data_IF_473584916591
#
_entry.id   IF_473584916591
#
_cell.length_a   1.000
_cell.length_b   1.000
_cell.length_c   1.000
_cell.angle_alpha   90.00
_cell.angle_beta   90.00
_cell.angle_gamma   90.00
#
_symmetry.space_group_name_H-M   'P 1'
#
loop_
_entity.id
_entity.type
_entity.pdbx_description
1 polymer ?
#
# COMPACT_ATOMS: atom_id res chain seq x y z
N UNK A 1 -19.06 -21.87 -62.93
CA UNK A 1 -18.05 -20.58 -62.54
C UNK A 1 -18.75 -19.86 -61.23
N UNK A 2 -19.01 -20.09 -60.31
CA UNK A 2 -19.89 -19.32 -59.26
C UNK A 2 -19.36 -18.29 -59.03
N UNK A 3 -20.27 -17.17 -58.47
CA UNK A 3 -20.07 -15.26 -58.81
C UNK A 3 -19.45 -15.45 -57.11
N UNK A 4 -18.26 -14.20 -56.84
CA UNK A 4 -18.02 -14.25 -55.67
C UNK A 4 -19.05 -12.77 -55.25
N UNK A 5 -20.41 -12.71 -54.75
CA UNK A 5 -20.84 -11.91 -54.24
C UNK A 5 -20.60 -11.40 -52.92
N UNK A 6 -19.65 -11.00 -52.25
CA UNK A 6 -19.12 -11.23 -51.20
C UNK A 6 -20.06 -9.62 -50.84
N UNK A 7 -21.30 -9.82 -50.07
CA UNK A 7 -22.15 -8.74 -49.54
C UNK A 7 -21.31 -7.68 -49.32
N UNK A 8 -21.59 -6.26 -49.58
CA UNK A 8 -21.14 -4.93 -48.65
C UNK A 8 -21.36 -4.86 -47.38
N UNK A 9 -22.69 -5.04 -47.28
CA UNK A 9 -22.99 -5.11 -45.90
C UNK A 9 -22.01 -6.78 -44.87
N UNK A 10 -21.90 -7.62 -45.22
CA UNK A 10 -20.99 -8.25 -44.79
C UNK A 10 -19.57 -7.75 -44.64
N UNK A 11 -19.02 -6.93 -45.44
CA UNK A 11 -17.49 -6.72 -45.02
C UNK A 11 -17.46 -5.37 -44.22
N UNK A 12 -18.98 -4.67 -44.15
CA UNK A 12 -18.92 -3.73 -43.00
C UNK A 12 -19.31 -3.86 -41.61
N UNK A 13 -20.15 -4.73 -41.35
CA UNK A 13 -20.27 -5.83 -40.46
C UNK A 13 -19.05 -6.41 -39.37
N UNK A 14 -18.29 -6.52 -40.21
CA UNK A 14 -16.62 -7.45 -40.18
C UNK A 14 -15.23 -6.25 -39.33
N UNK A 15 -15.55 -4.88 -40.12
CA UNK A 15 -15.35 -3.85 -39.58
C UNK A 15 -15.55 -2.82 -38.41
N UNK A 16 -16.88 -2.71 -38.66
CA UNK A 16 -17.49 -2.18 -36.64
C UNK A 16 -17.54 -2.84 -36.26
N UNK A 17 -17.43 -4.42 -35.73
CA UNK A 17 -17.26 -5.16 -34.84
C UNK A 17 -15.16 -5.14 -34.52
N UNK A 18 -14.74 -5.35 -35.29
CA UNK A 18 -13.37 -5.39 -35.29
C UNK A 18 -12.98 -4.08 -34.28
N UNK A 19 -13.54 -2.50 -34.64
CA UNK A 19 -12.95 -1.34 -33.88
C UNK A 19 -13.42 -1.76 -32.62
N UNK A 20 -14.69 -2.09 -32.30
CA UNK A 20 -15.40 -2.51 -31.45
C UNK A 20 -15.14 -3.52 -30.69
N UNK A 21 -14.41 -4.21 -30.84
CA UNK A 21 -13.68 -5.26 -30.59
C UNK A 21 -12.52 -4.83 -29.57
N UNK A 22 -11.63 -3.86 -31.00
CA UNK A 22 -9.94 -3.54 -30.46
C UNK A 22 -10.42 -2.90 -29.26
N UNK A 23 -11.50 -1.60 -29.24
CA UNK A 23 -11.56 -0.87 -28.09
C UNK A 23 -12.19 -1.68 -27.03
N UNK A 24 -12.78 -2.44 -26.55
CA UNK A 24 -12.95 -3.31 -25.50
C UNK A 24 -11.80 -4.24 -24.82
N UNK A 25 -10.47 -4.71 -26.01
CA UNK A 25 -9.53 -4.77 -25.41
C UNK A 25 -8.58 -4.04 -24.52
N UNK A 26 -8.12 -3.02 -25.17
CA UNK A 26 -7.97 -1.46 -24.75
C UNK A 26 -8.61 -1.51 -23.33
N UNK A 27 -9.96 -1.23 -23.70
CA UNK A 27 -10.27 -0.97 -21.84
C UNK A 27 -9.97 -1.90 -21.31
N UNK A 28 -10.37 -3.52 -21.55
CA UNK A 28 -9.66 -4.33 -20.60
C UNK A 28 -8.48 -4.22 -20.01
N UNK A 29 -7.19 -3.73 -21.03
CA UNK A 29 -5.97 -3.69 -20.71
C UNK A 29 -5.91 -2.01 -19.75
N UNK A 30 -7.15 -0.95 -19.40
CA UNK A 30 -6.83 0.17 -18.77
C UNK A 30 -6.47 1.10 -19.87
N UNK A 31 -6.24 1.02 -20.84
CA UNK A 31 -5.66 1.83 -21.92
C UNK A 31 -6.38 2.31 -22.38
N UNK A 32 -7.35 3.26 -21.68
CA UNK A 32 -8.47 4.11 -21.71
C UNK A 32 -8.86 5.09 -23.01
N UNK A 33 -7.79 5.59 -23.21
CA UNK A 33 -7.54 6.59 -24.25
C UNK A 33 -7.72 6.08 -25.51
N UNK A 34 -6.49 5.22 -25.68
CA UNK A 34 -6.29 3.99 -27.13
C UNK A 34 -7.91 3.34 -27.28
N UNK A 35 -8.60 2.77 -26.39
CA UNK A 35 -9.90 2.33 -26.24
C UNK A 35 -10.89 3.76 -26.70
N UNK A 36 -10.68 4.31 -26.20
CA UNK A 36 -11.67 6.03 -26.60
C UNK A 36 -11.41 6.26 -28.45
N UNK A 37 -10.42 5.89 -28.58
CA UNK A 37 -9.91 6.52 -30.38
C UNK A 37 -10.74 5.16 -31.14
N UNK A 38 -10.42 4.30 -30.78
CA UNK A 38 -10.85 2.74 -31.68
C UNK A 38 -12.28 3.25 -31.32
N UNK A 39 -13.26 3.58 -30.00
CA UNK A 39 -14.30 3.41 -30.39
C UNK A 39 -15.01 4.51 -31.14
N UNK A 40 -14.59 5.55 -30.97
CA UNK A 40 -14.70 6.90 -32.11
C UNK A 40 -14.68 6.33 -33.62
N UNK A 41 -13.34 5.86 -34.11
CA UNK A 41 -13.37 5.27 -35.21
C UNK A 41 -14.66 4.18 -35.46
N UNK A 42 -15.34 2.80 -34.90
CA UNK A 42 -16.65 2.49 -34.74
C UNK A 42 -17.85 3.65 -35.01
N UNK A 43 -17.85 4.68 -34.84
CA UNK A 43 -19.03 5.56 -34.40
C UNK A 43 -18.91 6.29 -35.75
N UNK A 44 -17.80 6.43 -36.39
CA UNK A 44 -17.71 6.93 -37.58
C UNK A 44 -18.19 6.49 -38.89
N UNK A 45 -17.48 5.43 -38.49
CA UNK A 45 -18.53 4.14 -39.45
C UNK A 45 -20.46 4.25 -39.70
N UNK A 46 -20.78 4.08 -38.61
CA UNK A 46 -21.94 4.23 -37.88
C UNK A 46 -22.17 4.71 -36.94
N UNK A 47 -22.89 6.23 -37.08
CA UNK A 47 -23.10 6.74 -35.85
C UNK A 47 -24.06 6.42 -34.43
N UNK A 48 -25.04 5.44 -35.32
CA UNK A 48 -25.97 5.13 -34.22
C UNK A 48 -26.24 3.48 -33.99
N UNK A 49 -24.67 3.01 -33.96
CA UNK A 49 -24.33 1.12 -33.40
C UNK A 49 -25.12 1.11 -32.29
N UNK A 50 -25.33 0.30 -31.77
CA UNK A 50 -26.46 0.19 -30.66
C UNK A 50 -25.26 -0.07 -29.93
N UNK A 51 -24.36 -1.12 -29.98
CA UNK A 51 -22.86 -1.27 -28.72
C UNK A 51 -22.15 -0.45 -29.08
N UNK A 52 -21.57 0.58 -29.83
CA UNK A 52 -20.60 1.20 -29.97
C UNK A 52 -20.74 2.44 -28.91
N UNK A 53 -22.35 3.13 -29.09
CA UNK A 53 -22.34 4.39 -28.72
C UNK A 53 -22.96 4.39 -27.38
N UNK A 54 -23.30 3.38 -26.23
CA UNK A 54 -23.28 3.35 -24.90
C UNK A 54 -22.02 2.70 -24.73
N UNK A 55 -20.78 2.28 -24.81
CA UNK A 55 -19.88 2.11 -24.77
C UNK A 55 -18.94 2.84 -24.92
N UNK A 56 -19.31 4.21 -26.01
CA UNK A 56 -18.08 5.59 -26.13
C UNK A 56 -18.43 6.00 -24.92
N UNK A 57 -19.83 6.53 -24.37
CA UNK A 57 -20.64 6.99 -23.26
C UNK A 57 -19.96 6.94 -22.31
N UNK A 58 -19.19 5.03 -22.07
CA UNK A 58 -18.95 4.89 -20.90
C UNK A 58 -17.70 5.34 -20.84
N UNK A 59 -16.85 5.05 -21.77
CA UNK A 59 -15.06 4.90 -21.96
C UNK A 59 -14.97 6.56 -22.24
N UNK A 60 -15.91 7.48 -22.63
CA UNK A 60 -15.03 8.88 -22.93
C UNK A 60 -15.35 9.38 -21.42
N UNK A 61 -16.37 9.42 -20.28
CA UNK A 61 -16.59 9.46 -19.04
C UNK A 61 -15.41 9.29 -18.08
N UNK A 62 -15.35 8.10 -18.13
CA UNK A 62 -14.13 7.21 -17.24
C UNK A 62 -12.50 7.80 -17.79
N UNK A 63 -12.54 7.68 -19.10
CA UNK A 63 -11.08 8.74 -19.70
C UNK A 63 -10.86 9.88 -18.94
N UNK A 64 -12.03 10.56 -19.03
CA UNK A 64 -12.28 11.73 -18.71
C UNK A 64 -11.25 11.75 -17.08
N UNK A 65 -12.11 11.21 -16.03
CA UNK A 65 -11.76 11.24 -15.17
C UNK A 65 -10.72 10.67 -14.35
N UNK A 66 -9.76 9.50 -15.22
CA UNK A 66 -8.45 9.60 -15.19
C UNK A 66 -7.16 10.60 -15.96
N UNK A 67 -7.82 11.09 -16.76
CA UNK A 67 -7.05 12.17 -16.98
C UNK A 67 -6.92 13.54 -16.04
N UNK A 68 -8.12 13.61 -15.32
CA UNK A 68 -8.64 14.58 -14.47
C UNK A 68 -7.35 14.21 -12.92
N UNK A 69 -7.22 12.90 -12.84
CA UNK A 69 -7.17 12.57 -11.44
C UNK A 69 -5.58 12.76 -11.82
N UNK A 70 -4.86 12.67 -13.08
CA UNK A 70 -3.71 12.65 -13.66
C UNK A 70 -3.17 13.71 -13.60
N UNK A 71 -3.59 15.14 -13.44
CA UNK A 71 -3.64 16.25 -13.64
C UNK A 71 -3.63 16.86 -12.72
N UNK A 72 -4.32 15.96 -11.47
CA UNK A 72 -4.67 17.24 -10.16
C UNK A 72 -3.03 16.40 -9.40
N UNK A 73 -2.57 15.01 -10.10
CA UNK A 73 -1.39 14.67 -9.13
C UNK A 73 -0.08 15.61 -9.39
N UNK A 74 -0.29 15.96 -11.04
CA UNK A 74 0.77 16.89 -11.71
C UNK A 74 0.52 18.47 -10.63
N UNK A 75 -0.35 18.70 -10.67
CA UNK A 75 -1.07 20.09 -9.92
C UNK A 75 -0.66 19.78 -8.39
N UNK A 76 -0.12 18.57 -7.95
CA UNK A 76 -0.63 18.55 -6.64
C UNK A 76 -1.64 18.87 -5.59
N UNK A 77 -3.15 18.73 -6.75
CA UNK A 77 -4.53 18.74 -5.65
C UNK A 77 -4.78 17.74 -5.63
N UNK A 78 -3.94 17.20 -4.13
CA UNK A 78 -4.81 15.80 -3.96
C UNK A 78 -6.00 15.67 -3.72
N UNK A 79 -7.11 16.69 -3.51
CA UNK A 79 -8.72 16.61 -2.94
C UNK A 79 -9.53 16.16 -4.45
N UNK A 80 -9.00 16.53 -5.43
CA UNK A 80 -9.68 16.46 -6.99
C UNK A 80 -9.04 15.15 -7.54
N UNK A 81 -7.80 14.68 -6.88
CA UNK A 81 -7.66 13.81 -7.80
C UNK A 81 -8.43 12.49 -6.66
N UNK A 82 -8.11 12.42 -5.50
CA UNK A 82 -9.08 11.70 -4.90
C UNK A 82 -10.79 11.60 -5.17
N UNK A 83 -11.45 12.90 -5.48
CA UNK A 83 -12.49 12.74 -5.93
C UNK A 83 -12.50 12.12 -7.59
N UNK A 84 -11.96 12.54 -8.31
CA UNK A 84 -11.90 12.01 -9.79
C UNK A 84 -11.36 10.49 -9.47
N UNK A 85 -10.81 9.70 -8.71
CA UNK A 85 -10.80 8.57 -8.76
C UNK A 85 -11.55 7.69 -7.86
N UNK A 86 -12.37 8.32 -6.67
CA UNK A 86 -13.60 7.74 -6.51
C UNK A 86 -14.87 7.54 -7.77
N UNK A 87 -14.82 8.88 -8.18
CA UNK A 87 -15.75 8.73 -8.99
C UNK A 87 -15.51 7.50 -10.51
N UNK A 88 -14.01 7.46 -10.53
CA UNK A 88 -13.71 6.41 -11.76
C UNK A 88 -13.75 5.20 -11.00
N UNK A 89 -13.96 4.68 -10.15
CA UNK A 89 -14.54 3.16 -9.46
C UNK A 89 -15.67 3.47 -9.51
N UNK A 90 -16.69 4.37 -9.18
CA UNK A 90 -17.84 4.26 -9.25
C UNK A 90 -18.91 3.98 -10.30
N UNK A 91 -17.84 4.53 -11.53
CA UNK A 91 -18.20 4.01 -13.06
C UNK A 91 -17.76 3.02 -13.62
N UNK A 92 -16.63 2.31 -13.28
CA UNK A 92 -16.47 1.45 -13.52
C UNK A 92 -15.85 0.46 -12.27
N UNK A 93 -16.80 -0.69 -12.62
CA UNK A 93 -17.33 -1.38 -11.61
C UNK A 93 -16.49 -2.83 -11.84
N UNK A 94 -15.86 -2.99 -12.40
CA UNK A 94 -15.76 -4.59 -13.37
C UNK A 94 -14.42 -4.93 -14.08
N UNK A 95 -13.82 -3.69 -14.40
CA UNK A 95 -12.86 -4.14 -14.89
C UNK A 95 -11.44 -3.68 -14.44
N UNK A 96 -10.69 -4.73 -14.05
CA UNK A 96 -9.65 -4.26 -12.98
C UNK A 96 -7.97 -3.57 -13.25
N UNK A 97 -8.09 -3.69 -14.61
CA UNK A 97 -7.22 -2.63 -14.81
C UNK A 97 -7.51 -1.69 -14.62
N UNK A 98 -8.41 -1.07 -15.17
CA UNK A 98 -9.25 0.61 -15.15
C UNK A 98 -9.13 1.11 -12.96
N UNK A 99 -9.72 -0.11 -12.87
CA UNK A 99 -10.03 0.21 -10.84
C UNK A 99 -8.45 0.09 -10.31
N UNK A 100 -7.61 -0.84 -10.91
CA UNK A 100 -6.07 -0.28 -10.57
C UNK A 100 -5.24 0.92 -10.41
N UNK A 101 -5.75 1.57 -12.01
CA UNK A 101 -5.26 3.03 -12.52
C UNK A 101 -5.62 3.87 -11.21
N UNK A 102 -7.20 3.62 -10.59
CA UNK A 102 -7.99 4.61 -9.41
C UNK A 102 -7.41 4.48 -8.59
N UNK A 103 -7.07 3.38 -8.12
CA UNK A 103 -6.44 2.77 -6.85
C UNK A 103 -5.49 2.89 -6.86
N UNK A 104 -4.75 2.95 -7.41
CA UNK A 104 -2.73 3.67 -7.43
C UNK A 104 -3.03 4.90 -7.54
N UNK A 105 -3.84 5.60 -7.86
CA UNK A 105 -3.82 6.99 -8.05
C UNK A 105 -4.25 7.68 -6.85
N UNK A 106 -5.41 7.00 -6.06
CA UNK A 106 -5.69 7.30 -4.57
C UNK A 106 -4.68 6.66 -3.62
N UNK A 107 -3.90 5.76 -3.58
CA UNK A 107 -2.83 5.30 -2.78
C UNK A 107 -1.97 6.50 -2.51
N UNK A 108 -1.44 7.35 -3.74
CA UNK A 108 -0.57 8.26 -3.81
C UNK A 108 -1.09 9.55 -2.96
N UNK A 109 -2.83 10.09 -3.33
CA UNK A 109 -3.02 11.40 -3.36
C UNK A 109 -3.52 11.39 -1.43
N UNK A 110 -4.01 9.72 -1.55
CA UNK A 110 -4.71 9.57 0.28
C UNK A 110 -3.21 9.76 0.96
N UNK A 111 -1.83 9.31 0.65
CA UNK A 111 -0.93 10.10 1.40
C UNK A 111 -0.63 10.83 1.52
N UNK A 112 -0.44 11.64 0.69
CA UNK A 112 0.03 13.24 0.33
C UNK A 112 -0.90 13.83 0.77
N UNK A 113 -1.86 13.67 0.88
CA UNK A 113 -3.14 14.42 1.76
C UNK A 113 -3.26 14.38 3.14
N UNK A 114 -2.10 12.85 3.90
CA UNK A 114 -2.08 13.34 5.18
C UNK A 114 -2.97 12.11 5.75
N UNK A 115 -4.11 11.08 4.98
CA UNK A 115 -4.68 10.60 5.51
C UNK A 115 -4.37 9.31 5.25
N UNK A 116 -3.57 8.40 6.01
CA UNK A 116 -2.00 7.68 5.78
C UNK A 116 -3.51 5.59 5.92
N UNK A 117 -4.49 5.58 6.81
CA UNK A 117 -5.40 4.65 6.83
C UNK A 117 -5.85 4.23 5.51
N UNK A 118 -6.85 5.25 4.67
CA UNK A 118 -7.12 5.58 3.65
C UNK A 118 -6.31 4.91 2.70
N UNK A 119 -5.23 5.74 2.37
CA UNK A 119 -4.17 5.14 1.88
C UNK A 119 -3.86 3.99 1.55
N UNK A 120 -3.60 3.38 3.23
CA UNK A 120 -3.17 1.89 3.05
C UNK A 120 -4.48 0.95 2.79
N UNK A 121 -5.48 1.32 2.46
CA UNK A 121 -6.59 0.56 1.87
C UNK A 121 -6.52 0.46 0.47
N UNK A 122 -6.59 1.75 -0.08
CA UNK A 122 -6.00 2.13 -1.36
C UNK A 122 -5.13 0.93 -1.98
N UNK A 123 -3.47 1.20 -1.37
CA UNK A 123 -2.74 0.60 -1.70
C UNK A 123 -3.05 -0.57 -2.12
N UNK A 124 -3.45 -1.70 -1.08
CA UNK A 124 -4.01 -2.57 -0.83
C UNK A 124 -4.71 -3.24 -2.17
N UNK A 125 -5.70 -2.15 -2.14
CA UNK A 125 -6.34 -2.55 -3.15
C UNK A 125 -5.74 -2.64 -4.74
N UNK A 126 -4.84 -1.51 -4.53
CA UNK A 126 -4.16 -1.35 -6.47
C UNK A 126 -3.54 -2.95 -5.97
N UNK A 127 -2.31 -3.25 -4.80
CA UNK A 127 -1.28 -4.21 -4.81
C UNK A 127 -2.44 -5.57 -5.25
N UNK A 128 -3.43 -5.93 -4.86
CA UNK A 128 -4.44 -7.10 -5.14
C UNK A 128 -4.59 -7.04 -6.66
N UNK A 129 -4.48 -6.57 -7.55
CA UNK A 129 -4.60 -6.12 -8.95
C UNK A 129 -3.33 -6.60 -9.42
N UNK A 130 -2.64 -5.62 -9.01
CA UNK A 130 -1.11 -5.83 -9.43
C UNK A 130 -0.19 -5.61 -8.95
N UNK A 131 0.95 -6.46 -8.44
CA UNK A 131 2.18 -6.14 -7.43
C UNK A 131 2.92 -5.47 -8.57
N UNK A 132 3.27 -3.86 -7.76
CA UNK A 132 4.42 -2.91 -8.14
C UNK A 132 5.36 -2.65 -7.10
N UNK A 133 6.61 -2.46 -7.17
CA UNK A 133 7.41 -2.53 -5.88
C UNK A 133 7.18 -1.13 -5.09
N UNK A 134 7.01 0.19 -6.17
CA UNK A 134 6.14 1.37 -5.92
C UNK A 134 5.36 1.60 -5.00
N UNK A 135 3.91 0.56 -4.74
CA UNK A 135 2.95 0.66 -3.65
C UNK A 135 3.13 -0.02 -2.49
N UNK A 136 3.98 -1.05 -2.70
CA UNK A 136 4.65 -1.20 -1.12
C UNK A 136 5.17 -0.19 -1.09
N UNK A 137 6.20 0.28 -1.44
CA UNK A 137 6.91 2.06 -1.09
C UNK A 137 5.87 3.16 -0.03
N UNK A 138 5.24 3.49 -0.97
CA UNK A 138 3.84 3.95 -0.97
C UNK A 138 2.83 3.58 -0.05
N UNK A 139 2.81 2.63 0.45
CA UNK A 139 2.06 1.43 1.58
C UNK A 139 2.70 1.65 2.89
N UNK A 140 3.96 1.42 2.73
CA UNK A 140 5.05 1.58 3.65
C UNK A 140 5.13 2.84 4.45
N UNK A 141 5.61 4.08 3.41
CA UNK A 141 5.47 5.10 4.16
C UNK A 141 4.21 5.84 4.90
N UNK A 142 3.18 5.21 4.02
CA UNK A 142 1.89 5.31 5.00
C UNK A 142 1.53 4.66 6.42
N UNK A 143 2.81 3.48 7.04
CA UNK A 143 2.41 2.96 7.84
C UNK A 143 3.27 3.84 8.86
N UNK A 144 4.69 3.98 7.72
CA UNK A 144 5.58 4.61 9.20
C UNK A 144 4.89 6.17 9.30
N UNK A 145 3.53 6.84 8.93
CA UNK A 145 3.48 7.87 9.81
C UNK A 145 2.08 7.45 10.99
N UNK A 146 1.97 6.05 10.76
CA UNK A 146 1.28 6.20 11.63
C UNK A 146 1.96 5.31 13.12
N UNK A 147 3.65 5.21 12.73
CA UNK A 147 4.38 4.33 13.96
C UNK A 147 4.70 2.89 13.86
N UNK A 148 4.13 2.23 12.73
CA UNK A 148 4.01 0.67 12.20
C UNK A 148 4.73 0.19 11.46
N UNK A 149 5.91 0.25 12.65
CA UNK A 149 7.28 -0.16 11.73
C UNK A 149 7.17 -1.84 11.14
N UNK A 150 6.69 -2.53 11.41
CA UNK A 150 6.58 -3.85 11.39
C UNK A 150 6.34 -3.81 9.53
N UNK A 151 4.89 -3.80 9.79
CA UNK A 151 4.26 -3.89 8.34
C UNK A 151 4.90 -3.04 7.24
N UNK A 152 5.55 -1.51 8.04
CA UNK A 152 6.56 -0.80 6.97
C UNK A 152 7.77 -1.38 6.71
N UNK A 153 8.42 -1.92 7.54
CA UNK A 153 9.33 -2.84 7.09
C UNK A 153 9.04 -4.46 5.99
N UNK A 154 8.21 -5.18 6.35
CA UNK A 154 7.74 -5.93 5.92
C UNK A 154 6.83 -5.56 4.17
N UNK A 155 6.32 -4.36 3.80
CA UNK A 155 6.48 -4.28 2.65
C UNK A 155 8.03 -3.55 1.97
N UNK A 156 8.79 -2.95 2.65
CA UNK A 156 10.19 -2.55 2.09
C UNK A 156 10.46 -4.08 1.29
N UNK A 157 10.43 -4.87 2.79
CA UNK A 157 11.01 -6.09 1.96
C UNK A 157 10.42 -6.95 0.74
N UNK A 158 9.12 -6.65 0.67
CA UNK A 158 8.29 -7.56 -0.39
C UNK A 158 8.55 -6.73 -1.53
N UNK A 159 8.96 -5.31 -1.81
CA UNK A 159 9.13 -4.49 -2.56
C UNK A 159 10.48 -4.89 -3.33
N UNK A 160 11.71 -5.08 -2.39
CA UNK A 160 12.53 -5.69 -2.86
C UNK A 160 12.88 -7.01 -2.51
N UNK A 161 12.05 -7.79 -3.02
CA UNK A 161 11.63 -9.11 -2.99
C UNK A 161 11.05 -9.10 -4.97
N UNK A 162 10.74 -8.34 -5.35
CA UNK A 162 10.00 -7.98 -6.68
C UNK A 162 11.30 -7.28 -7.59
N UNK A 163 11.82 -6.26 -6.88
CA UNK A 163 13.26 -5.41 -7.57
C UNK A 163 13.87 -5.51 -6.75
N UNK A 164 15.17 -6.23 -6.65
CA UNK A 164 16.18 -6.15 -5.48
C UNK A 164 17.29 -4.63 -5.24
N UNK A 165 17.11 -4.34 -6.59
CA UNK A 165 17.93 -2.86 -6.33
C UNK A 165 16.86 -1.75 -6.90
N UNK A 166 16.13 -1.49 -5.97
CA UNK A 166 14.99 -0.67 -5.82
C UNK A 166 15.25 0.48 -4.74
N UNK A 167 16.14 1.49 -5.04
CA UNK A 167 16.83 1.87 -3.93
C UNK A 167 15.93 2.85 -3.28
N UNK A 168 14.71 3.24 -3.64
CA UNK A 168 13.46 3.63 -2.65
C UNK A 168 13.15 2.46 -1.52
N UNK A 169 13.13 1.29 -1.55
CA UNK A 169 12.92 0.44 -0.57
C UNK A 169 13.88 0.03 0.44
N UNK A 170 15.33 0.18 -0.27
CA UNK A 170 16.24 -0.02 0.30
C UNK A 170 16.87 1.06 1.70
N UNK A 171 16.37 2.15 1.46
CA UNK A 171 16.70 3.70 1.94
C UNK A 171 15.33 3.65 2.95
N UNK A 172 14.50 3.02 2.93
CA UNK A 172 13.14 2.99 3.44
C UNK A 172 12.96 2.01 4.45
N UNK A 173 13.62 1.12 4.47
CA UNK A 173 13.60 0.00 5.11
C UNK A 173 15.07 0.27 6.10
N UNK A 174 15.85 1.11 5.75
CA UNK A 174 17.02 1.10 6.78
C UNK A 174 16.32 2.28 7.42
N UNK A 175 15.28 3.23 7.38
CA UNK A 175 14.54 4.37 7.87
C UNK A 175 13.70 3.56 9.16
N UNK A 176 13.20 2.88 8.44
CA UNK A 176 12.04 2.28 9.05
C UNK A 176 12.60 1.23 10.75
N UNK A 177 13.63 0.74 10.27
CA UNK A 177 15.00 0.07 10.85
C UNK A 177 15.30 0.55 12.35
N UNK A 178 15.86 2.10 11.89
CA UNK A 178 16.30 2.89 12.98
C UNK A 178 14.88 3.92 13.37
N UNK A 179 14.17 3.69 12.69
CA UNK A 179 12.90 4.08 13.90
C UNK A 179 12.41 3.30 14.75
N UNK A 180 12.23 1.87 14.18
CA UNK A 180 11.43 0.85 15.11
C UNK A 180 12.96 0.63 16.50
N UNK A 181 14.03 1.11 16.03
CA UNK A 181 14.86 0.53 17.50
C UNK A 181 14.83 2.11 18.59
N UNK A 182 15.20 3.31 17.24
CA UNK A 182 15.13 4.18 18.26
C UNK A 182 13.60 4.16 19.13
N UNK A 183 11.80 3.51 18.74
CA UNK A 183 11.17 3.56 19.51
C UNK A 183 11.06 2.49 20.77
N UNK A 184 11.79 0.90 20.11
CA UNK A 184 11.69 -0.03 21.71
C UNK A 184 12.80 0.77 22.53
N UNK A 185 13.55 1.42 21.92
CA UNK A 185 14.93 1.71 23.24
C UNK A 185 14.06 3.11 23.93
N UNK A 186 13.24 3.61 23.32
CA UNK A 186 12.16 4.76 24.60
C UNK A 186 11.55 3.95 25.25
N UNK A 187 10.58 2.93 24.83
CA UNK A 187 10.13 1.62 26.03
C UNK A 187 10.87 1.18 26.98
N UNK A 188 11.87 0.88 26.54
CA UNK A 188 12.90 0.26 27.39
C UNK A 188 12.91 1.80 28.81
N UNK A 189 13.46 2.62 28.45
CA UNK A 189 13.52 3.29 29.53
C UNK A 189 12.42 4.06 29.91
N UNK A 190 11.38 3.88 29.73
CA UNK A 190 9.99 4.24 30.21
C UNK A 190 9.74 2.89 31.14
N UNK A 191 9.60 1.61 31.04
CA UNK A 191 9.68 0.48 31.73
C UNK A 191 10.56 0.73 32.59
N UNK A 192 11.77 0.98 32.78
CA UNK A 192 12.64 1.15 34.00
C UNK A 192 12.24 2.36 34.51
N UNK A 193 11.89 3.63 34.37
CA UNK A 193 11.09 5.03 34.70
C UNK A 193 12.17 5.58 34.62
N UNK A 194 12.97 5.55 34.09
CA UNK A 194 14.61 6.17 33.79
C UNK A 194 14.02 7.21 32.25
N UNK A 195 15.06 8.72 32.37
CA UNK A 195 15.16 9.35 31.15
C UNK A 195 16.10 8.76 30.20
N UNK A 196 15.82 9.41 29.00
CA UNK A 196 16.57 8.65 27.77
C UNK A 196 18.34 8.77 28.02
N UNK A 197 19.05 10.12 28.78
CA UNK A 197 20.65 9.60 29.23
C UNK A 197 20.46 9.37 30.50
N UNK A 198 19.81 8.35 31.19
CA UNK A 198 20.28 7.59 32.41
C UNK A 198 21.46 6.59 31.70
N UNK A 199 22.25 6.75 32.45
CA UNK A 199 23.41 6.03 32.34
C UNK A 199 23.33 4.22 32.77
N UNK A 200 24.58 3.38 32.30
CA UNK A 200 24.56 2.16 32.48
C UNK A 200 23.99 2.36 34.19
N UNK A 201 24.69 2.66 35.47
CA UNK A 201 24.46 2.50 36.69
C UNK A 201 23.06 3.04 37.10
N UNK A 202 22.47 3.69 36.65
CA UNK A 202 21.23 4.12 36.28
C UNK A 202 20.57 2.86 36.51
N UNK A 203 20.33 2.72 34.88
CA UNK A 203 19.54 2.10 34.42
C UNK A 203 19.74 0.18 35.47
N UNK A 204 21.04 -0.31 35.84
CA UNK A 204 21.28 -1.17 36.77
C UNK A 204 20.59 -0.77 38.17
N UNK A 205 20.56 0.01 38.69
CA UNK A 205 19.70 0.89 40.19
C UNK A 205 18.49 0.90 39.52
N UNK A 206 17.63 1.06 38.66
CA UNK A 206 16.41 0.72 38.45
C UNK A 206 15.90 -0.09 38.52
N UNK A 207 16.77 -1.45 37.44
CA UNK A 207 16.53 -3.13 37.02
C UNK A 207 16.01 -3.24 38.79
N UNK A 208 17.37 -3.31 39.10
CA UNK A 208 17.05 -3.82 41.05
C UNK A 208 16.01 -3.88 41.69
N UNK A 209 15.86 -2.21 42.04
CA UNK A 209 14.20 -1.91 42.29
C UNK A 209 13.47 -2.96 41.69
N UNK A 210 13.16 -2.85 40.35
CA UNK A 210 11.61 -3.20 39.91
C UNK A 210 11.85 -4.68 39.96
N UNK A 211 12.89 -5.13 39.51
CA UNK A 211 12.92 -6.69 39.65
C UNK A 211 12.60 -7.21 41.07
N UNK A 212 13.41 -6.65 42.06
CA UNK A 212 12.35 -7.08 43.45
C UNK A 212 11.18 -7.05 43.65
N UNK A 213 10.36 -5.74 43.01
CA UNK A 213 8.97 -5.50 43.33
C UNK A 213 8.16 -6.43 42.86
N UNK A 214 8.61 -6.90 40.91
CA UNK A 214 7.92 -7.83 40.45
C UNK A 214 8.27 -9.32 40.15
N UNK A 215 9.31 -9.64 41.50
CA UNK A 215 9.72 -10.96 41.33
C UNK A 215 8.16 -12.19 41.66
N UNK A 216 8.25 -13.03 41.04
CA UNK A 216 6.60 -13.82 40.90
C UNK A 216 6.74 -14.31 42.64
N UNK A 217 7.67 -14.47 43.31
CA UNK A 217 7.45 -14.88 44.41
C UNK A 217 6.64 -14.11 45.41
N UNK A 218 7.11 -13.00 45.20
CA UNK A 218 6.03 -11.83 45.53
C UNK A 218 4.50 -11.66 45.33
N UNK A 219 4.45 -12.66 44.54
CA UNK A 219 2.37 -12.37 44.29
C UNK A 219 2.29 -13.86 44.81
N UNK A 220 0.93 -14.08 45.25
CA UNK A 220 -0.08 -15.35 45.41
C UNK A 220 -0.56 -15.78 44.51
N UNK A 221 -1.53 -15.04 44.31
CA UNK A 221 -2.57 -14.89 43.16
C UNK A 221 -2.18 -15.73 41.76
N UNK A 222 -2.71 -16.88 41.04
CA UNK A 222 -2.06 -17.12 39.88
C UNK A 222 -2.14 -16.10 38.60
N UNK A 223 -3.14 -14.85 38.60
CA UNK A 223 -3.45 -14.33 37.48
C UNK A 223 -2.20 -12.84 37.73
N UNK A 224 -1.58 -12.83 39.19
CA UNK A 224 -1.20 -11.46 39.67
C UNK A 224 0.28 -12.42 39.29
N UNK A 225 0.82 -13.68 39.58
CA UNK A 225 2.18 -14.08 38.95
C UNK A 225 2.13 -14.02 37.45
N UNK A 226 1.00 -14.24 36.74
CA UNK A 226 1.93 -13.63 35.41
C UNK A 226 1.38 -12.73 35.19
N UNK A 227 1.38 -11.55 35.55
CA UNK A 227 1.21 -9.90 35.23
C UNK A 227 2.63 -9.95 35.71
N UNK A 228 3.61 -10.23 36.59
CA UNK A 228 4.54 -10.23 37.50
C UNK A 228 5.34 -10.72 36.71
N UNK A 229 5.26 -11.66 36.35
CA UNK A 229 6.22 -12.55 35.19
C UNK A 229 6.34 -11.68 33.65
N UNK A 230 4.98 -11.24 33.03
CA UNK A 230 5.19 -10.33 32.11
C UNK A 230 5.91 -8.54 32.35
N UNK A 231 5.76 -8.51 33.28
CA UNK A 231 6.40 -6.99 33.37
C UNK A 231 7.84 -7.61 34.22
N UNK A 232 8.70 -8.58 35.01
CA UNK A 232 9.36 -9.00 34.84
C UNK A 232 10.49 -9.44 33.52
N UNK A 233 9.78 -9.77 33.14
CA UNK A 233 10.50 -10.32 31.46
C UNK A 233 11.01 -9.20 30.83
N UNK A 234 9.64 -8.07 30.59
CA UNK A 234 9.88 -6.68 29.93
C UNK A 234 11.14 -5.59 30.94
N UNK A 235 11.55 -5.95 31.93
CA UNK A 235 12.16 -5.12 32.94
C UNK A 235 13.58 -5.79 32.43
N UNK A 236 13.56 -7.46 32.26
CA UNK A 236 14.44 -8.00 31.62
C UNK A 236 15.24 -7.57 30.82
N UNK A 237 14.71 -7.72 29.52
CA UNK A 237 14.52 -7.26 28.36
C UNK A 237 14.75 -5.82 28.39
N UNK A 238 14.18 -5.28 28.95
CA UNK A 238 14.73 -3.33 28.84
C UNK A 238 16.20 -3.13 29.75
N UNK A 239 16.74 -4.05 30.89
CA UNK A 239 18.31 -4.03 31.01
C UNK A 239 19.42 -4.28 29.99
N UNK A 240 18.74 -5.51 29.45
CA UNK A 240 19.59 -6.28 28.84
C UNK A 240 19.94 -5.34 27.64
N UNK A 241 19.17 -4.65 26.94
CA UNK A 241 18.95 -4.00 25.57
C UNK A 241 19.92 -2.43 25.85
N UNK A 242 18.90 -1.77 26.94
CA UNK A 242 20.16 -0.70 27.84
C UNK A 242 21.86 -0.81 27.95
N UNK A 243 22.02 -1.82 28.49
CA UNK A 243 23.20 -2.16 28.98
C UNK A 243 24.29 -2.87 27.92
N UNK A 244 23.61 -3.15 26.59
CA UNK A 244 24.35 -4.28 25.66
C UNK A 244 25.28 -3.02 24.98
N UNK A 245 26.41 -3.42 24.26
CA UNK A 245 27.52 -2.19 23.73
C UNK A 245 27.67 -2.86 22.24
N UNK A 246 26.89 -3.14 22.21
CA UNK A 246 26.32 -3.77 20.63
C UNK A 246 26.92 -5.07 19.74
N UNK A 247 27.24 -5.86 21.52
CA UNK A 247 27.33 -7.33 20.57
C UNK A 247 26.09 -8.56 21.33
N UNK A 248 26.19 -9.05 19.76
CA UNK A 248 25.28 -9.58 19.95
C UNK A 248 23.56 -10.03 19.82
N UNK A 249 23.05 -9.54 18.82
CA UNK A 249 21.54 -9.89 18.83
C UNK A 249 21.46 -11.37 18.40
N UNK A 250 21.95 -12.77 19.26
CA UNK A 250 21.41 -13.78 18.88
C UNK A 250 20.96 -14.44 20.15
N UNK A 251 19.81 -14.59 20.43
CA UNK A 251 18.70 -15.81 21.68
C UNK A 251 17.84 -15.49 21.44
N UNK A 252 16.43 -15.49 20.80
CA UNK A 252 15.30 -15.45 21.20
C UNK A 252 14.06 -15.92 19.47
N UNK A 253 15.05 -17.09 19.08
CA UNK A 253 14.10 -17.97 18.15
C UNK A 253 14.07 -19.63 18.39
N UNK A 254 14.32 -19.63 20.30
CA UNK A 254 14.29 -21.30 20.21
C UNK A 254 14.01 -20.82 21.52
N UNK A 255 12.51 -21.65 22.44
CA UNK A 255 11.44 -22.01 23.27
C UNK A 255 10.62 -20.57 23.04
N UNK A 256 9.65 -21.46 22.01
CA UNK A 256 8.19 -22.22 22.47
C UNK A 256 7.78 -23.08 20.76
#
# INVERSE_FOLDING_TARGET
MPSPTSDPYEAHLGQHGGFFKLSELHYQLGETDESLNEIRECLKLDPEHKDCYPFYKKIKKVAKLLVNAKDAVEGQDWAECINAAQKVLKNEPSIQNVRFIAYDRQCKCLSENGEPKEAQKACTLAIRIREEPRLYCDRAESFLSEDLYEEAIADYRKALDLEENFQRAKEGMSVALKRQKQASKRDYYKILGLKRNASKREVAKAYRKLALKWHPDNFQDEDDKKKAEKKFMDIASAKEVLTDDGKTNYYYSSFI
#
